data_IF_669647316348
#
_entry.id   IF_669647316348
#
_cell.length_a   1.000
_cell.length_b   1.000
_cell.length_c   1.000
_cell.angle_alpha   90.00
_cell.angle_beta   90.00
_cell.angle_gamma   90.00
#
_symmetry.space_group_name_H-M   'P 1'
#
loop_
_entity.id
_entity.type
_entity.pdbx_description
1 polymer ?
#
# COMPACT_ATOMS: atom_id res chain seq x y z
N UNK A 1 29.45 9.79 -7.79
CA UNK A 1 27.56 9.90 -6.48
C UNK A 1 26.89 9.08 -6.42
N UNK A 2 26.65 8.21 -6.15
CA UNK A 2 25.59 7.21 -5.50
C UNK A 2 25.12 8.06 -5.30
N UNK A 3 23.75 8.77 -5.95
CA UNK A 3 22.47 8.98 -5.14
C UNK A 3 22.04 7.32 -4.77
N UNK A 4 22.06 7.66 -3.84
CA UNK A 4 21.14 5.82 -2.78
C UNK A 4 19.67 6.57 -3.00
N UNK A 5 19.09 6.27 -4.31
CA UNK A 5 17.60 6.07 -4.97
C UNK A 5 17.10 6.07 -3.45
N UNK A 6 16.00 6.51 -2.71
CA UNK A 6 15.87 5.75 -1.69
C UNK A 6 14.24 5.72 -2.46
N UNK A 7 14.19 4.46 -2.63
CA UNK A 7 12.97 2.74 -3.34
C UNK A 7 11.84 3.15 -1.69
N UNK A 8 10.51 3.23 -2.07
CA UNK A 8 9.61 3.21 -1.20
C UNK A 8 9.43 1.12 -1.11
N UNK A 9 9.21 1.49 0.19
CA UNK A 9 9.88 -0.32 0.47
C UNK A 9 8.22 -0.54 1.43
N UNK A 10 7.29 -1.54 0.90
CA UNK A 10 6.23 -1.95 1.59
C UNK A 10 6.70 -3.41 2.05
N UNK A 11 6.09 -3.26 3.29
CA UNK A 11 5.88 -4.74 3.80
C UNK A 11 4.91 -4.89 4.68
N UNK A 12 4.02 -5.65 3.74
CA UNK A 12 2.26 -5.86 4.07
C UNK A 12 2.36 -7.16 4.70
N UNK A 13 2.59 -7.94 3.89
CA UNK A 13 2.75 -9.24 4.81
C UNK A 13 3.19 -9.62 6.27
N UNK A 14 2.22 -9.47 7.31
CA UNK A 14 2.58 -8.94 8.41
C UNK A 14 2.08 -7.61 9.05
N UNK A 15 2.12 -7.52 9.99
CA UNK A 15 1.86 -6.05 10.47
C UNK A 15 2.95 -4.84 9.32
N UNK A 16 1.99 -4.01 9.09
CA UNK A 16 2.71 -2.65 8.17
C UNK A 16 3.65 -2.01 8.15
N UNK A 17 4.83 -2.35 7.50
CA UNK A 17 5.81 -1.30 7.35
C UNK A 17 5.63 -0.68 6.15
N UNK A 18 6.11 0.75 6.08
CA UNK A 18 5.95 1.62 4.82
C UNK A 18 7.25 2.44 4.85
N UNK A 19 8.18 2.01 4.19
CA UNK A 19 10.13 2.58 4.33
C UNK A 19 10.10 3.69 2.91
N UNK A 20 10.93 4.46 3.24
CA UNK A 20 11.30 5.55 2.36
C UNK A 20 12.65 5.84 2.67
N UNK A 21 13.68 4.93 2.33
CA UNK A 21 15.18 5.01 2.49
C UNK A 21 15.05 4.42 3.83
N UNK A 22 16.05 5.21 4.97
CA UNK A 22 15.43 4.90 6.30
C UNK A 22 14.60 5.68 6.90
N UNK A 23 13.57 6.01 6.50
CA UNK A 23 12.43 6.90 7.56
C UNK A 23 11.58 5.63 7.35
N UNK A 24 10.92 5.47 8.49
CA UNK A 24 9.79 4.13 8.94
C UNK A 24 8.60 5.43 8.70
N UNK A 25 7.70 5.19 7.53
CA UNK A 25 6.84 6.28 7.36
C UNK A 25 5.33 5.65 8.26
N UNK A 26 5.25 4.70 8.21
CA UNK A 26 4.10 3.90 9.21
C UNK A 26 4.11 4.40 10.66
N UNK A 27 5.41 4.83 11.17
CA UNK A 27 5.55 5.66 12.77
C UNK A 27 5.30 7.29 12.52
N UNK A 28 5.25 7.77 11.63
CA UNK A 28 5.07 9.14 11.17
C UNK A 28 3.93 9.56 10.73
N UNK A 29 3.21 8.85 9.89
CA UNK A 29 2.20 8.93 9.13
C UNK A 29 0.86 8.63 9.82
N UNK A 30 0.22 9.29 9.82
CA UNK A 30 -1.47 8.98 10.31
C UNK A 30 -1.55 7.64 9.68
N UNK A 31 -2.83 6.74 10.15
CA UNK A 31 -3.29 5.55 9.45
C UNK A 31 -3.84 5.50 8.32
N UNK A 32 -4.30 6.47 8.24
CA UNK A 32 -5.28 6.94 6.87
C UNK A 32 -4.67 7.00 6.02
N UNK A 33 -3.22 7.58 6.16
CA UNK A 33 -2.23 7.98 5.37
C UNK A 33 -1.76 6.29 4.71
N UNK A 34 -0.83 5.71 5.82
CA UNK A 34 -0.55 3.92 5.60
C UNK A 34 -1.59 3.55 4.62
N UNK A 35 -2.67 3.32 4.97
CA UNK A 35 -4.04 3.07 4.24
C UNK A 35 -3.97 3.22 2.70
N UNK A 36 -4.04 4.89 2.73
CA UNK A 36 -4.14 5.40 1.28
C UNK A 36 -2.48 3.77 0.59
N UNK A 37 -1.69 4.18 0.87
CA UNK A 37 -0.26 4.05 0.62
C UNK A 37 -0.16 2.63 0.34
N UNK A 38 -0.52 1.61 1.07
CA UNK A 38 -0.55 0.06 0.48
C UNK A 38 -1.58 -0.04 -0.02
N UNK A 39 -2.98 1.05 -0.64
CA UNK A 39 -3.57 0.49 -1.44
C UNK A 39 -3.31 0.89 -2.60
N UNK A 40 -2.62 2.00 -2.93
CA UNK A 40 -1.98 2.44 -4.11
C UNK A 40 -0.44 1.89 -4.92
N UNK A 41 -0.37 1.10 -3.07
CA UNK A 41 1.27 0.27 -4.07
C UNK A 41 0.94 -1.36 -4.13
N UNK A 42 -0.54 -1.83 -3.99
CA UNK A 42 -1.56 -3.06 -4.00
C UNK A 42 -1.94 -2.74 -5.52
N UNK A 43 -2.16 -2.13 -5.91
CA UNK A 43 -2.98 -1.67 -6.89
C UNK A 43 -2.08 -1.85 -7.92
N UNK A 44 -1.10 -0.87 -8.08
CA UNK A 44 -0.23 -0.25 -9.01
C UNK A 44 -0.71 0.55 -10.12
N UNK A 45 -2.01 1.54 -10.24
CA UNK A 45 -2.73 1.92 -11.10
C UNK A 45 -3.06 3.71 -10.37
N UNK A 46 -3.52 4.56 -11.27
CA UNK A 46 -3.82 5.81 -10.91
C UNK A 46 -5.48 5.78 -10.84
N UNK A 47 -5.81 6.45 -9.76
CA UNK A 47 -7.08 6.23 -9.39
C UNK A 47 -7.72 7.43 -9.01
N UNK A 48 -9.02 7.84 -8.85
CA UNK A 48 -9.53 9.25 -8.89
C UNK A 48 -9.92 9.65 -7.48
N UNK A 49 -9.58 10.40 -7.21
CA UNK A 49 -9.56 11.51 -6.33
C UNK A 49 -11.09 10.96 -5.18
N UNK A 50 -11.86 11.22 -6.09
CA UNK A 50 -13.07 10.83 -5.58
C UNK A 50 -13.38 9.21 -5.00
N UNK A 51 -13.02 8.13 -6.05
CA UNK A 51 -13.18 7.12 -5.62
C UNK A 51 -12.44 6.47 -3.96
N UNK A 52 -10.89 7.22 -3.99
CA UNK A 52 -10.10 7.39 -2.88
C UNK A 52 -10.67 7.84 -1.82
N UNK A 53 -11.32 8.93 -1.92
CA UNK A 53 -12.23 9.88 -0.46
C UNK A 53 -13.09 8.37 -0.14
N UNK A 54 -14.17 8.34 -1.19
CA UNK A 54 -14.86 7.25 -0.51
C UNK A 54 -14.86 6.07 0.07
N UNK A 55 -13.57 5.23 -0.62
CA UNK A 55 -12.40 4.19 0.39
C UNK A 55 -12.31 4.08 1.66
N UNK A 56 -11.58 5.76 1.73
CA UNK A 56 -10.83 5.90 3.40
C UNK A 56 -12.50 6.69 4.15
N UNK A 57 -12.92 7.66 3.55
CA UNK A 57 -14.10 8.27 4.16
C UNK A 57 -15.45 7.87 4.12
N UNK A 58 -16.00 6.90 4.20
CA UNK A 58 -17.26 6.25 3.72
C UNK A 58 -18.32 6.49 4.42
N UNK A 59 -17.97 7.67 5.38
CA UNK A 59 -18.93 8.08 6.17
C UNK A 59 -19.08 9.46 6.44
N UNK A 60 -18.42 10.11 4.98
CA UNK A 60 -18.71 11.17 4.58
C UNK A 60 -19.47 11.63 2.72
N UNK A 61 -20.13 12.58 3.26
CA UNK A 61 -20.12 12.98 2.01
C UNK A 61 -19.33 13.44 0.55
N UNK A 62 -19.18 13.77 -0.66
CA UNK A 62 -18.09 13.69 -1.46
C UNK A 62 -17.15 15.02 -0.81
N UNK A 63 -17.59 15.98 -0.57
CA UNK A 63 -17.39 17.20 -0.16
C UNK A 63 -16.70 16.86 1.19
N UNK A 64 -17.20 16.68 1.82
CA UNK A 64 -16.15 16.44 2.87
C UNK A 64 -14.95 15.51 3.19
N UNK A 65 -15.34 13.96 2.03
CA UNK A 65 -14.27 13.13 2.09
C UNK A 65 -13.20 13.86 1.05
N UNK A 66 -13.06 14.38 -0.26
CA UNK A 66 -12.58 15.05 -0.68
C UNK A 66 -11.61 16.73 0.11
N UNK A 67 -11.87 16.69 0.84
CA UNK A 67 -11.98 17.77 1.76
C UNK A 67 -10.37 17.07 2.45
N UNK A 68 -11.09 15.70 3.08
CA UNK A 68 -10.34 15.02 4.16
C UNK A 68 -8.87 14.53 3.10
N UNK A 69 -8.84 14.02 1.94
CA UNK A 69 -8.39 13.57 0.96
C UNK A 69 -7.18 14.67 0.55
N UNK A 70 -7.49 15.79 0.48
CA UNK A 70 -6.98 16.80 0.57
C UNK A 70 -5.61 17.25 1.05
N UNK A 71 -6.20 17.33 2.22
CA UNK A 71 -5.25 17.17 3.61
C UNK A 71 -4.49 15.82 3.41
N UNK A 72 -5.02 14.75 3.64
CA UNK A 72 -4.26 13.91 3.66
C UNK A 72 -2.92 13.69 2.46
N UNK A 73 -3.15 14.39 1.52
CA UNK A 73 -2.14 14.60 0.46
C UNK A 73 -1.14 15.62 0.61
N UNK A 74 -1.59 16.60 1.10
CA UNK A 74 -0.36 17.69 1.86
C UNK A 74 0.40 17.15 2.58
N UNK A 75 -0.15 15.97 4.09
CA UNK A 75 0.70 15.19 4.59
C UNK A 75 1.63 14.98 3.73
N UNK A 76 1.12 13.60 2.84
CA UNK A 76 2.15 12.48 2.43
C UNK A 76 3.01 13.51 1.42
N UNK A 77 2.83 14.74 0.84
CA UNK A 77 3.73 15.29 -0.17
C UNK A 77 4.85 15.67 0.43
N UNK A 78 5.02 15.99 2.09
CA UNK A 78 6.11 16.24 3.06
C UNK A 78 6.95 15.59 3.58
N UNK A 79 6.61 13.91 2.95
CA UNK A 79 7.20 12.99 3.51
C UNK A 79 7.29 12.31 2.04
N UNK A 80 6.81 12.61 0.83
CA UNK A 80 6.67 11.91 -0.27
C UNK A 80 6.94 12.82 -1.46
N UNK A 81 7.68 13.74 -1.64
CA UNK A 81 7.69 14.86 -2.99
C UNK A 81 7.49 14.52 -4.04
N UNK A 82 8.95 13.52 -4.20
CA UNK A 82 8.88 12.87 -5.72
C UNK A 82 8.45 11.58 -5.84
N UNK A 83 7.74 10.78 -5.06
CA UNK A 83 6.95 9.65 -4.74
C UNK A 83 5.59 9.52 -5.62
N UNK A 84 5.13 10.77 -5.58
CA UNK A 84 3.32 10.23 -6.02
C UNK A 84 3.07 11.18 -7.32
N UNK A 85 2.02 10.51 -8.27
CA UNK A 85 1.82 11.31 -9.26
C UNK A 85 0.39 11.83 -8.86
N UNK A 86 0.08 12.90 -8.75
CA UNK A 86 -0.59 14.22 -7.79
C UNK A 86 -1.10 14.61 -9.01
N UNK A 87 -2.84 14.75 -9.63
CA UNK A 87 -3.39 15.56 -10.72
C UNK A 87 -4.58 16.40 -9.99
N UNK A 88 -5.54 17.07 -10.65
CA UNK A 88 -6.53 17.29 -10.44
C UNK A 88 -7.46 16.59 -9.97
N UNK A 89 -7.77 15.50 -10.62
CA UNK A 89 -8.71 14.33 -10.35
C UNK A 89 -7.96 12.67 -10.16
N UNK A 90 -6.51 12.84 -10.14
CA UNK A 90 -6.51 11.57 -9.68
C UNK A 90 -5.25 11.51 -8.74
N UNK A 91 -4.20 10.37 -8.80
CA UNK A 91 -3.79 9.61 -7.77
C UNK A 91 -2.80 8.58 -7.75
N UNK A 92 -1.99 8.44 -7.31
CA UNK A 92 -1.14 7.25 -7.99
C UNK A 92 0.40 7.09 -7.60
N UNK A 93 0.94 6.09 -6.82
CA UNK A 93 2.67 6.39 -6.55
C UNK A 93 3.33 6.59 -7.91
N UNK A 94 4.59 7.18 -7.35
CA UNK A 94 5.56 7.19 -8.45
C UNK A 94 6.83 6.66 -8.37
N UNK A 95 7.42 5.91 -9.58
CA UNK A 95 8.57 5.75 -9.10
C UNK A 95 8.37 4.07 -8.80
N UNK A 96 9.95 3.21 -9.35
CA UNK A 96 10.24 2.70 -8.53
C UNK A 96 9.76 1.65 -7.23
N UNK A 97 9.02 1.05 -6.93
CA UNK A 97 8.49 0.47 -5.07
C UNK A 97 8.84 -1.18 -5.40
N UNK A 98 8.86 -1.30 -3.69
CA UNK A 98 8.85 -2.64 -3.71
C UNK A 98 8.00 -2.74 -2.42
N UNK A 99 6.87 -4.12 -3.13
CA UNK A 99 5.62 -4.59 -1.95
C UNK A 99 6.25 -6.12 -2.24
N UNK A 100 6.45 -6.42 -0.73
CA UNK A 100 6.71 -8.14 -0.37
C UNK A 100 5.15 -9.01 -0.56
N UNK A 101 3.96 -8.90 -0.25
CA UNK A 101 2.97 -9.09 -1.11
C UNK A 101 2.98 -9.84 -2.43
N UNK A 102 3.24 -8.19 -3.16
CA UNK A 102 3.10 -8.41 -4.94
C UNK A 102 4.58 -9.65 -5.59
N UNK A 103 5.66 -9.16 -4.96
CA UNK A 103 6.76 -10.33 -5.41
C UNK A 103 6.02 -12.16 -4.34
N UNK A 104 5.53 -11.86 -3.08
CA UNK A 104 5.22 -13.14 -2.99
C UNK A 104 4.24 -14.06 -4.02
N UNK A 105 3.66 -13.00 -4.13
CA UNK A 105 2.21 -13.22 -5.18
C UNK A 105 3.00 -13.82 -6.74
N UNK A 106 3.92 -13.17 -7.20
CA UNK A 106 4.47 -13.13 -8.30
C UNK A 106 5.06 -14.47 -8.29
N UNK A 107 5.93 -15.10 -7.29
CA UNK A 107 7.14 -15.93 -7.10
C UNK A 107 6.08 -17.26 -6.75
N UNK A 108 5.00 -17.34 -6.21
CA UNK A 108 4.13 -18.54 -6.03
C UNK A 108 3.56 -18.71 -7.80
N UNK A 109 3.17 -17.45 -7.90
CA UNK A 109 1.93 -18.03 -9.47
C UNK A 109 3.13 -18.48 -10.84
N UNK A 110 4.43 -17.83 -10.84
CA UNK A 110 5.21 -18.48 -11.65
C UNK A 110 6.14 -19.18 -11.43
N UNK A 111 6.20 -20.50 -9.95
CA UNK A 111 6.42 -21.43 -9.51
C UNK A 111 6.72 -22.28 -10.69
N UNK A 112 8.05 -23.18 -10.83
CA UNK A 112 8.22 -24.50 -11.69
C UNK A 112 8.54 -25.45 -10.79
N UNK A 113 7.72 -26.57 -11.20
CA UNK A 113 8.23 -27.51 -10.19
C UNK A 113 10.06 -27.78 -10.29
N UNK A 114 10.31 -28.22 -8.95
CA UNK A 114 11.86 -28.14 -9.08
C UNK A 114 12.42 -26.60 -8.32
N UNK A 115 11.84 -25.77 -8.58
CA UNK A 115 12.93 -24.39 -8.06
C UNK A 115 12.26 -23.75 -6.78
N UNK A 116 13.31 -25.11 -6.27
CA UNK A 116 12.82 -24.83 -4.35
C UNK A 116 13.39 -23.59 -3.78
N UNK A 117 14.48 -22.93 -4.38
CA UNK A 117 14.95 -21.81 -3.84
C UNK A 117 13.99 -20.45 -4.38
N UNK A 118 13.10 -20.70 -5.01
CA UNK A 118 12.52 -19.41 -5.33
C UNK A 118 11.36 -19.61 -4.21
N UNK A 119 10.82 -21.28 -3.98
CA UNK A 119 9.67 -21.38 -3.36
C UNK A 119 10.37 -20.80 -1.33
N UNK A 120 11.54 -21.41 -0.96
CA UNK A 120 12.19 -20.87 0.02
C UNK A 120 11.58 -19.61 0.32
N UNK A 121 12.46 -18.61 -0.93
CA UNK A 121 12.34 -16.87 -1.11
C UNK A 121 10.41 -16.56 -0.55
N UNK A 122 9.37 -17.13 -1.32
CA UNK A 122 8.44 -17.06 -1.44
C UNK A 122 7.98 -17.44 0.58
N UNK A 123 8.19 -18.08 1.13
CA UNK A 123 7.80 -18.37 2.79
C UNK A 123 8.49 -16.80 3.09
N UNK A 124 9.78 -16.49 2.99
CA UNK A 124 10.43 -16.06 4.11
C UNK A 124 9.78 -14.63 3.41
N UNK A 125 9.15 -14.45 2.69
CA UNK A 125 8.03 -12.82 2.45
C UNK A 125 7.31 -13.02 3.49
N UNK A 126 6.10 -14.25 3.56
CA UNK A 126 4.87 -14.21 4.37
C UNK A 126 5.47 -14.41 5.69
N UNK A 127 5.52 -13.63 6.23
CA UNK A 127 5.93 -13.16 7.90
C UNK A 127 4.84 -13.36 8.56
N UNK A 128 3.30 -12.91 7.96
CA UNK A 128 2.37 -12.92 8.21
C UNK A 128 1.10 -12.88 7.72
N UNK A 129 -0.21 -12.32 7.81
CA UNK A 129 -1.33 -11.96 6.95
C UNK A 129 -1.00 -10.76 6.70
N UNK A 130 -1.75 -10.59 5.36
CA UNK A 130 -1.51 -9.43 4.57
C UNK A 130 -2.23 -8.30 5.85
N UNK A 131 -1.51 -7.20 5.86
CA UNK A 131 -1.53 -5.85 6.69
C UNK A 131 -2.27 -6.61 8.36
N UNK A 132 -1.57 -7.15 9.04
CA UNK A 132 -1.89 -8.17 9.96
C UNK A 132 -1.83 -7.07 11.30
N UNK A 133 -2.69 -7.05 12.03
CA UNK A 133 -2.88 -5.88 13.17
C UNK A 133 -3.80 -4.55 12.38
N UNK A 134 -3.66 -4.18 10.93
CA UNK A 134 -4.13 -3.05 11.07
C UNK A 134 -5.39 -2.90 10.69
N UNK A 135 -5.97 -1.44 11.45
CA UNK A 135 -7.26 -2.08 11.25
C UNK A 135 -8.02 -0.23 10.94
N UNK A 136 -9.14 0.18 10.10
CA UNK A 136 -9.44 1.32 9.67
C UNK A 136 -11.53 0.71 10.45
N UNK A 137 -11.49 2.21 10.90
CA UNK A 137 -12.91 2.03 11.63
C UNK A 137 -13.90 1.77 10.94
N UNK A 138 -15.23 0.92 11.85
CA UNK A 138 -15.85 -0.48 11.42
C UNK A 138 -16.49 0.23 9.95
N UNK A 139 -17.27 -0.62 9.32
CA UNK A 139 -17.59 -0.49 7.90
C UNK A 139 -17.36 0.46 6.82
N UNK A 140 -16.23 0.03 6.75
CA UNK A 140 -15.09 0.93 5.49
C UNK A 140 -15.09 0.08 4.04
N UNK A 141 -15.49 0.08 3.00
CA UNK A 141 -14.72 -0.49 2.16
C UNK A 141 -13.50 -0.57 1.56
N UNK A 142 -12.32 0.02 2.32
CA UNK A 142 -11.27 -0.43 2.75
C UNK A 142 -11.18 -2.02 3.24
N UNK A 143 -11.87 -1.56 4.77
CA UNK A 143 -11.61 -2.96 5.29
C UNK A 143 -12.28 -4.39 4.07
N UNK A 144 -13.55 -3.96 3.50
CA UNK A 144 -13.77 -4.76 2.97
C UNK A 144 -12.54 -5.31 1.71
N UNK A 145 -11.67 -4.56 1.25
CA UNK A 145 -10.96 -4.36 -0.14
C UNK A 145 -9.49 -5.27 0.83
N UNK A 146 -9.18 -4.99 1.75
CA UNK A 146 -8.51 -5.24 2.61
C UNK A 146 -8.55 -7.17 3.50
N UNK A 147 -9.68 -7.44 3.69
CA UNK A 147 -9.87 -8.87 4.05
C UNK A 147 -10.05 -9.81 2.35
N UNK A 148 -10.56 -9.42 1.55
CA UNK A 148 -10.41 -9.90 -0.18
C UNK A 148 -9.12 -10.03 -0.11
N UNK A 149 -8.33 -9.08 -0.11
CA UNK A 149 -6.94 -9.36 -0.97
C UNK A 149 -6.32 -9.88 0.45
N UNK A 150 -6.11 -10.56 1.60
CA UNK A 150 -5.44 -10.85 2.36
C UNK A 150 -6.29 -12.35 2.01
N UNK A 151 -7.73 -12.98 1.82
CA UNK A 151 -7.99 -14.45 1.68
C UNK A 151 -7.23 -14.97 0.41
N UNK A 152 -7.32 -14.05 -1.12
CA UNK A 152 -6.58 -13.94 -1.75
C UNK A 152 -5.41 -14.51 -2.05
N UNK A 153 -4.45 -13.76 -0.67
CA UNK A 153 -2.72 -14.12 -0.89
C UNK A 153 -3.03 -15.39 -0.07
N UNK A 154 -3.58 -15.55 0.70
CA UNK A 154 -3.90 -16.98 1.75
C UNK A 154 -3.91 -17.98 0.90
N UNK A 155 -4.86 -17.93 -0.15
CA UNK A 155 -5.10 -18.99 -0.88
C UNK A 155 -4.14 -19.08 -1.98
N UNK A 156 -2.89 -18.50 -2.30
CA UNK A 156 -1.85 -18.68 -2.89
C UNK A 156 -0.75 -20.25 -2.82
#
# INVERSE_FOLDING_TARGET
>A
MNSDVNILDFRLLGSPQIRFGTRALEQELPTRAVALLAYLAMTGRSHTRLALAALLWPDKDDAGALTNLRQLILVLRRFLPDQMQISRTTLALAGPYHVDALQFEATVTQFTPGDIPSLHAATELYVGDFMQGFYLNDNDPYETWMFTTRERLRDL
#
